data_IF_614139700995
#
_entry.id   IF_614139700995
#
_cell.length_a   1.000
_cell.length_b   1.000
_cell.length_c   1.000
_cell.angle_alpha   90.00
_cell.angle_beta   90.00
_cell.angle_gamma   90.00
#
_symmetry.space_group_name_H-M   'P 1'
#
loop_
_entity.id
_entity.type
_entity.pdbx_description
1 polymer ?
#
# COMPACT_ATOMS: atom_id res chain seq x y z
N UNK A 1 -11.94 14.27 16.12
CA UNK A 1 -12.80 14.09 14.69
C UNK A 1 -13.20 15.42 14.72
N UNK A 2 -12.93 16.20 13.43
CA UNK A 2 -13.94 17.49 12.91
C UNK A 2 -14.88 16.94 12.11
N UNK A 3 -16.46 17.20 12.37
CA UNK A 3 -17.48 17.23 12.32
C UNK A 3 -17.95 15.62 11.83
N UNK A 4 -18.45 14.39 12.58
CA UNK A 4 -18.57 13.17 12.31
C UNK A 4 -19.85 13.67 10.97
N UNK A 5 -19.93 12.96 9.65
CA UNK A 5 -21.05 13.23 8.53
C UNK A 5 -21.61 11.82 8.01
N UNK A 6 -23.12 11.91 8.37
CA UNK A 6 -23.58 10.76 8.63
C UNK A 6 -23.58 10.31 6.66
N UNK A 7 -23.45 11.24 5.46
CA UNK A 7 -23.26 10.91 4.55
C UNK A 7 -21.78 10.18 3.97
N UNK A 8 -20.73 10.83 4.64
CA UNK A 8 -19.33 10.28 4.45
C UNK A 8 -19.25 8.92 5.26
N UNK A 9 -19.74 8.69 6.56
CA UNK A 9 -19.95 7.45 7.65
C UNK A 9 -20.08 6.14 5.92
N UNK A 10 -21.67 6.31 5.72
CA UNK A 10 -22.30 5.25 4.57
C UNK A 10 -21.74 5.36 3.47
N UNK A 11 -20.70 6.38 2.99
CA UNK A 11 -19.85 5.71 1.74
C UNK A 11 -18.64 5.26 1.76
N UNK A 12 -17.85 5.35 3.07
CA UNK A 12 -16.79 4.55 3.19
C UNK A 12 -17.47 3.29 4.31
N UNK A 13 -18.51 3.05 4.53
CA UNK A 13 -19.09 1.61 4.33
C UNK A 13 -19.36 0.62 3.52
N UNK A 14 -19.62 1.83 2.50
CA UNK A 14 -20.17 1.18 1.18
C UNK A 14 -18.55 1.18 0.17
N UNK A 15 -17.69 1.74 0.51
CA UNK A 15 -16.33 1.40 -0.03
C UNK A 15 -15.26 0.09 0.07
N UNK A 16 -15.26 0.20 1.85
CA UNK A 16 -14.86 -0.72 2.30
C UNK A 16 -14.93 -2.47 1.95
N UNK A 17 -17.04 -2.46 1.94
CA UNK A 17 -17.48 -3.31 1.33
C UNK A 17 -17.21 -3.69 0.31
N UNK A 18 -17.52 -3.34 -0.91
CA UNK A 18 -16.50 -2.87 -2.39
C UNK A 18 -15.49 -3.80 -2.73
N UNK A 19 -14.55 -3.12 -1.57
CA UNK A 19 -13.21 -3.17 -1.44
C UNK A 19 -13.11 -4.71 -0.96
N UNK A 20 -13.65 -5.20 0.21
CA UNK A 20 -13.53 -6.56 0.72
C UNK A 20 -14.07 -7.72 -0.50
N UNK A 21 -15.24 -7.19 -0.79
CA UNK A 21 -15.59 -8.14 -2.61
C UNK A 21 -14.35 -8.02 -3.08
N UNK A 22 -13.97 -7.13 -3.90
CA UNK A 22 -12.83 -7.27 -4.70
C UNK A 22 -11.41 -8.25 -4.74
N UNK A 23 -11.26 -7.99 -3.01
CA UNK A 23 -10.12 -8.58 -2.43
C UNK A 23 -10.19 -10.19 -2.38
N UNK A 24 -11.73 -10.44 -1.76
CA UNK A 24 -12.13 -11.84 -1.68
C UNK A 24 -11.72 -12.71 -2.85
N UNK A 25 -11.78 -11.98 -4.47
CA UNK A 25 -12.02 -13.02 -5.31
C UNK A 25 -10.78 -12.60 -6.05
N UNK A 26 -9.85 -11.40 -6.14
CA UNK A 26 -8.60 -11.03 -6.81
C UNK A 26 -7.02 -11.44 -6.08
N UNK A 27 -7.34 -11.49 -4.93
CA UNK A 27 -6.08 -11.29 -3.91
C UNK A 27 -5.64 -10.40 -3.67
N UNK A 28 -4.66 -10.25 -2.60
CA UNK A 28 -3.43 -9.28 -2.50
C UNK A 28 -2.44 -9.27 -3.09
N UNK A 29 -1.78 -8.18 -2.42
CA UNK A 29 -0.11 -8.37 -3.31
C UNK A 29 0.83 -8.07 -2.03
N UNK A 30 1.65 -7.22 -2.50
CA UNK A 30 3.15 -7.34 -1.96
C UNK A 30 2.57 -6.18 -0.45
N UNK A 31 1.83 -5.44 -0.69
CA UNK A 31 1.13 -4.25 0.78
C UNK A 31 0.86 -5.24 2.14
N UNK A 32 0.16 -6.47 1.74
CA UNK A 32 -0.26 -7.09 2.71
C UNK A 32 0.81 -8.51 2.81
N UNK A 33 1.66 -8.76 1.97
CA UNK A 33 2.54 -9.65 2.21
C UNK A 33 3.81 -8.82 3.32
N UNK A 34 4.13 -7.54 3.35
CA UNK A 34 5.31 -6.88 4.10
C UNK A 34 4.40 -6.76 5.09
N UNK A 35 3.18 -6.28 5.18
CA UNK A 35 2.10 -5.59 6.77
C UNK A 35 2.31 -7.52 7.68
N UNK A 36 1.95 -8.32 6.93
CA UNK A 36 1.52 -9.85 7.61
C UNK A 36 3.03 -10.00 8.67
N UNK A 37 4.31 -9.74 7.86
CA UNK A 37 5.54 -10.17 8.63
C UNK A 37 6.01 -8.39 9.89
N UNK A 38 5.59 -7.45 9.08
CA UNK A 38 5.68 -6.06 10.32
C UNK A 38 4.87 -5.99 11.42
N UNK A 39 3.44 -6.34 11.30
CA UNK A 39 2.63 -6.68 12.07
C UNK A 39 2.67 -8.06 13.04
N UNK A 40 3.49 -9.02 12.77
CA UNK A 40 4.07 -9.99 13.36
C UNK A 40 5.19 -9.46 14.33
N UNK A 41 6.05 -9.06 14.04
CA UNK A 41 7.27 -7.98 14.52
C UNK A 41 6.87 -6.58 15.74
N UNK A 42 5.81 -6.47 15.43
CA UNK A 42 6.07 -4.69 16.00
C UNK A 42 4.78 -4.50 16.65
N UNK A 43 3.58 -5.31 16.80
CA UNK A 43 2.70 -5.44 16.79
C UNK A 43 1.47 -4.10 16.31
N UNK A 44 2.14 -3.76 15.68
CA UNK A 44 1.49 -1.67 15.01
C UNK A 44 0.09 -2.56 14.72
N UNK A 45 -1.30 -1.50 14.25
CA UNK A 45 -2.16 -1.94 13.57
C UNK A 45 -1.92 -2.13 11.92
N UNK A 46 -2.30 -2.99 11.18
CA UNK A 46 -2.62 -3.63 10.13
C UNK A 46 -2.74 -2.44 9.26
N UNK A 47 -4.20 -1.87 9.65
CA UNK A 47 -4.58 -0.53 8.16
C UNK A 47 -3.58 0.33 8.72
N UNK A 48 -2.81 0.46 9.36
CA UNK A 48 -1.65 1.50 9.22
C UNK A 48 -0.24 1.00 8.79
N UNK A 49 0.21 0.01 9.03
CA UNK A 49 1.35 -0.27 8.11
C UNK A 49 0.69 -0.39 6.77
N UNK A 50 -0.54 -1.08 6.31
CA UNK A 50 -1.12 -1.30 5.26
C UNK A 50 -0.95 0.34 4.23
N UNK A 51 -1.46 1.11 5.50
CA UNK A 51 -1.77 2.28 4.64
C UNK A 51 -0.10 2.80 4.25
N UNK A 52 1.03 3.20 5.43
CA UNK A 52 2.60 3.30 4.83
C UNK A 52 3.19 2.49 4.05
N UNK A 53 3.04 1.76 3.51
CA UNK A 53 3.11 0.98 2.20
C UNK A 53 2.49 1.31 0.91
N UNK A 54 1.44 2.07 1.07
CA UNK A 54 0.15 1.63 -0.33
C UNK A 54 0.98 2.39 -1.50
N UNK A 55 1.40 3.63 -1.08
CA UNK A 55 2.57 4.44 -2.13
C UNK A 55 3.69 3.92 -2.50
N UNK A 56 4.59 3.32 -1.74
CA UNK A 56 6.13 3.00 -2.34
C UNK A 56 5.45 1.54 -3.27
N UNK A 57 4.75 1.08 -2.67
CA UNK A 57 3.98 -0.34 -3.37
C UNK A 57 3.62 -0.20 -4.89
N UNK A 58 2.75 1.18 -4.55
CA UNK A 58 2.09 1.20 -5.77
C UNK A 58 3.35 2.08 -6.95
N UNK A 59 4.14 2.46 -6.82
CA UNK A 59 5.13 2.95 -7.48
C UNK A 59 5.85 1.74 -7.83
N UNK A 60 6.88 0.98 -7.19
CA UNK A 60 7.20 -0.17 -7.31
C UNK A 60 6.82 -1.57 -8.54
N UNK A 61 5.08 -1.34 -8.35
CA UNK A 61 4.61 -2.25 -9.08
C UNK A 61 4.31 -1.93 -10.35
N UNK A 62 3.80 -0.13 -10.31
CA UNK A 62 3.92 0.27 -11.86
C UNK A 62 5.20 0.16 -12.96
N UNK A 63 6.24 0.75 -11.75
CA UNK A 63 6.92 0.81 -12.53
C UNK A 63 7.99 -0.83 -13.20
N UNK A 64 7.36 -1.72 -12.64
CA UNK A 64 8.19 -3.14 -12.95
C UNK A 64 7.16 -3.65 -13.53
N UNK A 65 5.81 -3.27 -13.85
CA UNK A 65 4.75 -4.00 -14.82
C UNK A 65 5.01 -3.41 -16.02
N UNK A 66 4.25 -4.25 -16.91
CA UNK A 66 4.33 -4.23 -18.38
C UNK A 66 2.96 -4.93 -18.45
N UNK A 67 2.37 -4.67 -20.16
CA UNK A 67 1.02 -4.56 -20.63
C UNK A 67 -0.30 -4.94 -20.25
N UNK A 68 -1.09 -5.58 -19.30
CA UNK A 68 -2.46 -5.14 -18.77
C UNK A 68 -2.32 -4.57 -17.17
N UNK A 69 -1.17 -5.26 -16.82
CA UNK A 69 -0.87 -5.21 -15.35
C UNK A 69 -0.46 -3.72 -15.20
N UNK A 70 0.24 -3.19 -16.32
CA UNK A 70 0.80 -1.84 -16.51
C UNK A 70 -0.52 -0.42 -16.75
N UNK A 71 -1.11 -1.05 -17.48
CA UNK A 71 -2.58 -0.53 -18.09
C UNK A 71 -3.25 -0.05 -16.72
N UNK A 72 -3.38 -1.25 -16.04
CA UNK A 72 -4.42 -1.26 -14.75
C UNK A 72 -4.21 -0.47 -13.72
N UNK A 73 -2.62 -0.50 -13.18
CA UNK A 73 -1.45 0.41 -12.45
C UNK A 73 -1.89 1.93 -13.31
N UNK A 74 -1.70 2.19 -14.38
CA UNK A 74 -1.78 3.53 -14.62
C UNK A 74 -3.18 3.81 -14.59
N UNK A 75 -4.27 3.01 -14.73
CA UNK A 75 -5.71 3.74 -14.74
C UNK A 75 -5.94 4.52 -13.15
N UNK A 76 -5.15 3.19 -12.32
CA UNK A 76 -5.52 3.41 -10.63
C UNK A 76 -4.77 4.91 -10.69
N UNK A 77 -3.65 4.87 -10.98
CA UNK A 77 -2.51 6.46 -10.65
C UNK A 77 -3.57 7.78 -11.29
N UNK A 78 -4.21 7.47 -12.09
CA UNK A 78 -5.31 8.65 -13.21
C UNK A 78 -6.25 8.61 -12.27
N UNK A 79 -6.95 7.78 -11.64
CA UNK A 79 -7.88 7.82 -10.65
C UNK A 79 -7.66 9.01 -9.17
N UNK A 80 -6.35 8.84 -8.89
CA UNK A 80 -5.27 8.98 -7.67
C UNK A 80 -5.38 10.32 -8.01
N UNK A 81 -4.87 10.64 -9.17
CA UNK A 81 -4.08 11.68 -9.54
C UNK A 81 -5.24 13.14 -9.39
N UNK A 82 -6.64 12.64 -10.15
CA UNK A 82 -7.26 13.39 -10.50
C UNK A 82 -8.29 13.72 -8.98
N UNK A 83 -7.99 12.45 -7.85
CA UNK A 83 -8.64 13.03 -6.95
C UNK A 83 -7.74 13.65 -5.54
N UNK A 84 -6.64 13.36 -5.86
CA UNK A 84 -5.37 14.28 -5.17
C UNK A 84 -5.07 15.83 -5.69
N UNK A 85 -5.50 15.74 -6.96
CA UNK A 85 -5.01 17.08 -7.58
C UNK A 85 -3.51 17.01 -7.79
N UNK A 86 -3.30 15.49 -8.77
CA UNK A 86 -1.90 15.57 -9.05
C UNK A 86 -1.80 15.21 -10.03
N UNK A 87 -0.32 14.80 -10.77
CA UNK A 87 -0.70 14.05 -11.98
C UNK A 87 -0.36 12.50 -12.04
N UNK A 88 -1.05 11.48 -12.85
CA UNK A 88 -1.07 10.01 -12.77
C UNK A 88 0.55 9.61 -12.18
N UNK A 89 1.98 10.33 -12.61
CA UNK A 89 3.08 9.68 -12.40
C UNK A 89 3.83 10.32 -11.23
N UNK A 90 2.85 11.37 -10.84
CA UNK A 90 2.83 11.93 -8.98
C UNK A 90 2.42 10.98 -8.43
N UNK A 91 0.80 10.18 -8.41
CA UNK A 91 -0.06 9.86 -7.72
C UNK A 91 0.20 8.80 -6.52
N UNK A 92 1.36 7.78 -7.07
CA UNK A 92 1.96 7.15 -5.28
C UNK A 92 2.44 7.96 -4.54
N UNK A 93 3.33 8.93 -4.91
CA UNK A 93 4.04 9.96 -3.96
C UNK A 93 2.75 10.57 -2.99
N UNK A 94 1.79 11.22 -4.09
CA UNK A 94 0.62 12.16 -3.94
C UNK A 94 -0.33 11.69 -2.28
N UNK A 95 -0.53 9.59 -2.86
CA UNK A 95 -0.83 9.73 -1.99
C UNK A 95 -0.74 9.19 -0.66
N UNK A 96 0.86 8.71 -0.94
CA UNK A 96 1.59 9.16 0.70
C UNK A 96 1.64 10.22 1.69
N UNK A 97 1.73 11.21 0.75
CA UNK A 97 1.88 12.42 1.18
C UNK A 97 0.51 12.89 2.14
N UNK A 98 -0.56 12.38 1.25
CA UNK A 98 -1.83 12.51 2.07
C UNK A 98 -2.21 11.67 2.96
N UNK A 99 -1.97 10.45 2.93
CA UNK A 99 -1.70 9.67 4.14
C UNK A 99 -1.67 9.88 5.62
N UNK A 100 -0.38 10.18 5.03
CA UNK A 100 0.44 11.54 6.14
C UNK A 100 -0.24 12.91 6.97
N UNK A 101 -0.49 13.35 5.90
CA UNK A 101 -1.09 14.70 5.91
C UNK A 101 -2.56 14.28 7.00
N UNK A 102 -2.90 13.17 6.86
CA UNK A 102 -4.69 12.62 7.56
C UNK A 102 -4.05 11.62 8.62
N UNK A 103 -2.47 11.69 9.00
CA UNK A 103 -2.32 11.28 10.43
C UNK A 103 -2.01 9.62 10.58
N UNK A 104 -1.70 9.25 9.02
CA UNK A 104 -0.95 8.14 9.25
C UNK A 104 0.41 8.10 9.63
N UNK A 105 1.04 7.12 10.60
CA UNK A 105 2.69 7.18 10.79
C UNK A 105 3.39 6.87 10.05
N UNK A 106 4.45 7.36 9.59
CA UNK A 106 5.48 6.55 8.55
C UNK A 106 6.04 5.33 9.36
N UNK A 107 6.34 4.29 8.53
CA UNK A 107 6.38 2.50 8.88
C UNK A 107 7.67 2.80 10.32
N UNK A 108 8.39 4.12 10.25
CA UNK A 108 9.97 3.91 11.30
C UNK A 108 8.92 4.36 12.34
N UNK A 109 8.01 5.30 12.86
CA UNK A 109 6.89 5.29 13.66
C UNK A 109 6.04 4.25 14.03
N UNK A 110 6.30 3.16 13.22
CA UNK A 110 5.87 1.89 13.57
C UNK A 110 6.71 0.44 14.08
N UNK A 111 8.00 0.94 14.30
CA UNK A 111 8.92 0.38 15.05
C UNK A 111 9.72 -0.44 13.94
N UNK A 112 9.11 -0.27 12.78
CA UNK A 112 10.34 -0.85 11.82
C UNK A 112 12.02 0.26 11.64
N UNK A 113 12.47 -0.48 11.87
CA UNK A 113 14.40 -0.10 11.63
C UNK A 113 15.16 -0.43 9.96
N UNK A 114 15.81 0.50 10.16
CA UNK A 114 16.61 0.14 8.60
C UNK A 114 17.36 -1.10 8.56
N UNK A 115 17.93 -1.82 9.31
CA UNK A 115 18.56 -2.92 9.52
C UNK A 115 17.74 -4.38 9.59
N UNK A 116 16.38 -3.72 10.05
CA UNK A 116 15.34 -5.03 9.54
C UNK A 116 14.38 -4.95 8.10
N UNK A 117 15.26 -4.39 7.61
CA UNK A 117 14.71 -4.13 5.65
C UNK A 117 14.72 -5.30 5.10
N UNK A 118 15.96 -5.44 5.23
CA UNK A 118 16.51 -7.09 4.52
C UNK A 118 15.76 -8.45 4.83
N UNK A 119 15.55 -8.67 6.48
CA UNK A 119 14.90 -9.65 6.70
C UNK A 119 13.75 -9.34 6.62
N UNK A 120 12.69 -8.32 7.17
CA UNK A 120 11.03 -8.14 6.47
C UNK A 120 11.22 -8.63 5.00
N UNK A 121 12.25 -7.92 3.99
CA UNK A 121 11.52 -8.33 2.83
C UNK A 121 12.04 -9.89 2.76
N UNK A 122 12.76 -10.67 3.11
CA UNK A 122 13.13 -11.98 2.60
C UNK A 122 11.86 -12.98 3.41
N UNK A 123 11.65 -12.28 4.37
CA UNK A 123 10.37 -13.13 5.37
C UNK A 123 9.04 -12.86 4.26
N UNK A 124 8.80 -11.59 3.86
CA UNK A 124 7.49 -11.19 3.12
C UNK A 124 7.38 -11.91 1.48
N UNK A 125 8.67 -12.86 0.92
CA UNK A 125 8.78 -13.13 0.15
C UNK A 125 7.63 -14.65 0.08
N UNK A 126 7.63 -15.70 1.01
CA UNK A 126 7.10 -16.69 1.43
C UNK A 126 5.50 -16.40 1.93
N UNK A 127 5.12 -14.91 2.35
CA UNK A 127 3.66 -14.58 2.51
C UNK A 127 2.54 -15.07 1.16
N UNK A 128 1.40 -15.62 1.08
CA UNK A 128 0.77 -16.25 0.98
C UNK A 128 0.10 -15.30 -0.37
N UNK A 129 -0.17 -13.97 0.28
CA UNK A 129 -0.71 -12.40 -0.01
C UNK A 129 0.31 -11.93 -1.28
N UNK A 130 1.79 -12.56 -1.22
CA UNK A 130 2.79 -11.57 -1.84
C UNK A 130 2.89 -12.37 -3.56
N UNK A 131 1.77 -13.44 -3.41
CA UNK A 131 2.02 -14.51 -4.67
C UNK A 131 0.86 -13.72 -5.60
N UNK A 132 -0.48 -12.87 -5.03
CA UNK A 132 -0.98 -12.25 -6.08
C UNK A 132 -0.63 -11.09 -6.33
N UNK A 133 0.94 -10.48 -6.09
CA UNK A 133 1.06 -9.60 -6.52
C UNK A 133 1.49 -8.89 -7.73
N UNK A 134 1.17 -8.46 -9.20
CA UNK A 134 0.53 -8.41 -10.77
C UNK A 134 2.16 -8.48 -10.73
N UNK A 135 3.39 -7.90 -10.10
CA UNK A 135 4.76 -8.06 -10.60
C UNK A 135 5.50 -9.37 -9.56
N UNK A 136 6.81 -9.76 -9.77
CA UNK A 136 7.96 -10.16 -8.76
C UNK A 136 8.36 -9.46 -8.28
N UNK A 137 8.78 -8.82 -6.99
CA UNK A 137 8.96 -7.86 -6.52
C UNK A 137 10.56 -8.62 -5.98
N UNK A 138 12.36 -7.75 -6.15
CA UNK A 138 13.13 -8.28 -5.76
C UNK A 138 13.35 -7.99 -4.36
N UNK A 139 14.24 -8.67 -3.43
CA UNK A 139 14.37 -8.23 -2.43
C UNK A 139 14.59 -6.89 -2.05
N UNK A 140 15.93 -6.54 -2.80
CA UNK A 140 16.17 -5.30 -2.83
C UNK A 140 15.03 -4.33 -3.36
N UNK A 141 14.30 -4.74 -4.05
CA UNK A 141 12.87 -3.72 -4.60
C UNK A 141 11.88 -3.55 -3.37
N UNK A 142 12.01 -4.63 -2.68
CA UNK A 142 11.16 -4.54 -1.37
C UNK A 142 12.09 -3.66 -0.45
N UNK A 143 12.96 -3.51 0.06
CA UNK A 143 14.16 -2.92 0.80
C UNK A 143 13.98 -1.17 0.52
N UNK A 144 14.17 -0.82 -0.88
CA UNK A 144 13.51 0.08 -1.38
C UNK A 144 12.38 0.90 -1.16
N UNK A 145 10.77 -0.25 -1.26
CA UNK A 145 9.78 0.34 -0.51
C UNK A 145 9.62 0.38 0.54
N UNK A 146 10.14 -0.45 1.59
CA UNK A 146 10.55 -0.13 2.96
C UNK A 146 11.12 1.05 3.51
N UNK A 147 12.48 1.60 3.09
CA UNK A 147 13.18 2.68 3.06
C UNK A 147 11.78 4.03 2.91
N UNK A 148 11.30 4.21 1.70
CA UNK A 148 10.46 5.24 1.39
C UNK A 148 8.75 5.05 2.12
N UNK A 149 8.68 4.41 2.63
CA UNK A 149 7.63 3.83 3.41
C UNK A 149 7.62 4.96 4.96
#
# INVERSE_FOLDING_TARGET
MRGEDPDARDQMAWVSLCGGLALANAGLGAVHGLAGVIGGMTGAAHGAICGALLGPVLQANRSAATGKARSRLDEVCELLAEALGATAQEAPAALQAWAWAEGLPALRALGVTDDQHAMISEASLAASSMKGNPVPLSVPALCEILERA
#
